data_IF_947410965751
#
_entry.id   IF_947410965751
#
_cell.length_a   1.000
_cell.length_b   1.000
_cell.length_c   1.000
_cell.angle_alpha   90.00
_cell.angle_beta   90.00
_cell.angle_gamma   90.00
#
_symmetry.space_group_name_H-M   'P 1'
#
loop_
_entity.id
_entity.type
_entity.pdbx_description
1 polymer ?
#
# COMPACT_ATOMS: atom_id res chain seq x y z
N UNK A 1 22.76 -15.87 37.85
CA UNK A 1 23.53 -14.89 35.96
C UNK A 1 23.69 -13.44 37.40
N UNK A 2 24.78 -12.66 36.69
CA UNK A 2 25.46 -11.72 36.99
C UNK A 2 24.29 -10.15 36.95
N UNK A 3 24.01 -9.24 38.12
CA UNK A 3 23.28 -8.25 38.05
C UNK A 3 23.90 -7.08 37.32
N UNK A 4 25.13 -7.51 36.89
CA UNK A 4 26.10 -6.63 36.11
C UNK A 4 25.46 -5.96 35.12
N UNK A 5 25.07 -7.10 34.01
CA UNK A 5 24.33 -6.89 32.53
C UNK A 5 23.05 -5.96 32.44
N UNK A 6 22.41 -6.26 33.93
CA UNK A 6 20.76 -5.75 33.99
C UNK A 6 21.34 -4.21 34.28
N UNK A 7 22.39 -3.98 34.83
CA UNK A 7 22.59 -2.57 35.40
C UNK A 7 22.78 -1.64 34.24
N UNK A 8 23.68 -2.27 33.04
CA UNK A 8 23.92 -1.98 31.78
C UNK A 8 23.09 -1.74 30.92
N UNK A 9 22.73 -3.01 30.86
CA UNK A 9 21.11 -2.65 30.02
C UNK A 9 20.53 -1.87 30.36
N UNK A 10 19.83 -1.40 31.31
CA UNK A 10 19.39 -0.26 32.32
C UNK A 10 19.49 1.36 31.77
N UNK A 11 20.62 1.12 31.65
CA UNK A 11 21.78 2.39 31.92
C UNK A 11 21.86 2.60 30.35
N UNK A 12 21.62 1.86 29.28
CA UNK A 12 21.95 1.91 27.83
C UNK A 12 20.40 2.38 27.18
N UNK A 13 19.63 1.63 27.76
CA UNK A 13 17.96 2.24 27.76
C UNK A 13 17.94 3.42 28.77
N UNK A 14 18.28 3.81 29.42
CA UNK A 14 18.02 5.25 30.28
C UNK A 14 18.54 6.43 29.26
N UNK A 15 20.06 5.96 28.59
CA UNK A 15 20.89 6.75 27.45
C UNK A 15 19.65 6.89 26.22
N UNK A 16 19.45 6.02 25.69
CA UNK A 16 18.67 6.13 24.39
C UNK A 16 16.64 7.07 25.27
N UNK A 17 16.11 6.66 26.51
CA UNK A 17 15.25 7.17 26.92
C UNK A 17 15.07 8.86 27.25
N UNK A 18 16.78 9.64 27.71
CA UNK A 18 16.74 10.72 28.09
C UNK A 18 17.59 11.47 27.07
N UNK A 19 18.37 11.05 25.91
CA UNK A 19 18.30 11.31 24.77
C UNK A 19 17.72 12.65 24.48
N UNK A 20 17.73 14.16 24.46
CA UNK A 20 16.78 15.17 24.72
C UNK A 20 16.76 15.05 22.85
N UNK A 21 17.48 15.25 22.06
CA UNK A 21 17.43 15.08 20.23
C UNK A 21 16.54 14.23 19.61
N UNK A 22 16.68 13.44 20.23
CA UNK A 22 16.13 12.22 20.31
C UNK A 22 14.30 11.98 20.39
N UNK A 23 13.96 12.22 21.50
CA UNK A 23 12.68 12.51 22.41
C UNK A 23 11.96 13.46 21.69
N UNK A 24 12.66 15.09 21.71
CA UNK A 24 11.89 16.01 21.34
C UNK A 24 11.88 16.19 18.97
N UNK A 25 12.50 15.47 18.99
CA UNK A 25 12.28 14.74 17.26
C UNK A 25 11.17 13.76 17.08
N UNK A 26 11.34 13.31 17.99
CA UNK A 26 9.86 11.66 18.18
C UNK A 26 8.54 12.81 18.28
N UNK A 27 8.66 13.83 19.64
CA UNK A 27 7.76 14.55 20.07
C UNK A 27 6.73 15.43 18.89
N UNK A 28 7.99 16.13 18.23
CA UNK A 28 7.78 17.57 17.02
C UNK A 28 7.15 16.39 16.27
N UNK A 29 7.65 15.05 15.69
CA UNK A 29 7.01 14.58 13.98
C UNK A 29 5.51 13.95 14.90
N UNK A 30 5.59 13.34 16.24
CA UNK A 30 3.76 13.01 16.55
C UNK A 30 3.26 14.15 16.81
N UNK A 31 3.66 15.16 16.88
CA UNK A 31 2.70 16.76 16.86
C UNK A 31 2.49 17.21 15.27
N UNK A 32 2.89 16.26 14.36
CA UNK A 32 2.62 16.29 12.80
C UNK A 32 1.82 15.37 12.40
N UNK A 33 1.29 14.46 12.97
CA UNK A 33 1.01 13.34 12.52
C UNK A 33 1.77 12.16 11.34
N UNK A 34 3.09 12.43 12.09
CA UNK A 34 3.65 11.45 11.38
C UNK A 34 3.56 9.95 11.43
N UNK A 35 3.80 8.93 9.83
CA UNK A 35 3.45 7.79 9.86
C UNK A 35 5.30 7.09 10.41
N UNK A 36 4.91 5.73 10.68
CA UNK A 36 6.14 5.28 10.81
C UNK A 36 6.61 3.74 9.77
N UNK A 37 7.65 4.08 9.39
CA UNK A 37 8.24 3.21 8.32
C UNK A 37 9.23 1.93 9.21
N UNK A 38 8.85 1.23 9.21
CA UNK A 38 9.99 0.04 10.02
C UNK A 38 10.79 -0.18 9.24
N UNK A 39 10.93 -0.29 8.02
CA UNK A 39 11.91 -1.02 6.92
C UNK A 39 11.95 -2.60 6.68
N UNK A 40 12.33 -3.17 6.37
CA UNK A 40 12.43 -4.70 5.49
C UNK A 40 13.75 -5.39 6.59
N UNK A 41 13.90 -6.41 6.59
CA UNK A 41 15.18 -7.24 6.69
C UNK A 41 14.82 -8.41 7.30
N UNK A 42 15.95 -8.92 8.22
CA UNK A 42 16.06 -10.59 8.87
C UNK A 42 15.78 -10.26 10.31
N UNK A 43 15.62 -11.42 10.99
CA UNK A 43 15.27 -11.20 12.35
C UNK A 43 16.10 -9.94 13.81
N UNK A 44 17.11 -9.49 13.11
CA UNK A 44 17.99 -8.64 13.63
C UNK A 44 17.44 -6.98 13.40
N UNK A 45 17.10 -6.78 12.32
CA UNK A 45 16.10 -6.03 12.32
C UNK A 45 14.60 -5.76 13.38
N UNK A 46 14.27 -7.53 13.16
CA UNK A 46 12.58 -6.83 13.89
C UNK A 46 13.46 -6.91 15.81
N UNK A 47 14.39 -7.17 16.02
CA UNK A 47 15.02 -6.69 17.67
C UNK A 47 14.96 -4.95 17.67
N UNK A 48 15.31 -4.54 16.68
CA UNK A 48 15.57 -2.97 16.50
C UNK A 48 14.41 -2.72 16.33
N UNK A 49 13.02 -3.56 15.32
CA UNK A 49 11.89 -2.49 15.31
C UNK A 49 10.99 -2.53 16.70
N UNK A 50 11.22 -4.42 17.91
CA UNK A 50 10.76 -4.54 19.00
C UNK A 50 11.22 -3.04 19.83
N UNK A 51 12.47 -2.76 19.88
CA UNK A 51 13.18 -1.83 20.83
C UNK A 51 12.20 -0.06 20.42
N UNK A 52 11.91 -0.24 18.78
CA UNK A 52 11.25 0.84 18.30
C UNK A 52 10.29 1.26 19.16
N UNK A 53 9.02 0.06 18.79
CA UNK A 53 7.58 -0.13 19.70
C UNK A 53 7.60 0.11 21.12
N UNK A 54 8.67 -0.54 21.29
CA UNK A 54 8.74 -0.34 22.96
C UNK A 54 8.43 1.18 23.42
N UNK A 55 9.58 1.97 22.77
CA UNK A 55 9.77 3.44 22.83
C UNK A 55 8.98 4.37 22.48
N UNK A 56 8.06 4.04 21.57
CA UNK A 56 6.90 4.91 21.29
C UNK A 56 5.59 4.39 22.07
N UNK A 57 5.55 3.19 22.69
CA UNK A 57 4.54 3.38 23.46
C UNK A 57 4.73 3.70 25.10
N UNK A 58 6.19 3.72 25.48
CA UNK A 58 6.66 4.72 26.72
C UNK A 58 6.36 6.15 26.33
N UNK A 59 6.03 6.39 25.30
CA UNK A 59 6.01 8.15 24.96
C UNK A 59 4.20 8.05 24.50
N UNK A 60 3.74 7.01 24.72
CA UNK A 60 1.91 7.15 24.89
C UNK A 60 1.83 7.63 23.08
N UNK A 61 2.67 7.03 22.16
CA UNK A 61 2.85 7.59 20.78
C UNK A 61 2.47 6.12 19.57
N UNK A 62 1.34 5.87 19.19
CA UNK A 62 0.88 4.61 18.17
C UNK A 62 0.57 5.08 16.51
N UNK A 63 1.71 5.20 15.92
CA UNK A 63 1.73 6.27 14.72
C UNK A 63 1.41 5.05 13.45
N UNK A 64 0.41 5.65 12.63
CA UNK A 64 0.18 4.55 11.66
C UNK A 64 1.46 3.90 10.71
N UNK A 65 1.58 2.61 10.17
CA UNK A 65 2.39 2.26 9.54
C UNK A 65 2.19 2.69 8.32
N UNK A 66 3.28 2.41 7.14
CA UNK A 66 3.64 2.28 6.00
C UNK A 66 3.74 0.89 5.53
N UNK A 67 2.58 0.80 5.02
CA UNK A 67 2.98 -1.07 4.39
C UNK A 67 3.44 -1.26 3.29
N UNK A 68 4.80 -2.10 2.79
CA UNK A 68 4.95 -2.34 1.27
C UNK A 68 6.46 -1.42 1.01
N UNK A 69 6.88 -1.95 0.36
CA UNK A 69 8.08 -1.42 -0.49
C UNK A 69 7.61 -0.82 -1.90
N UNK A 70 6.62 -0.63 -2.14
CA UNK A 70 6.58 0.64 -3.55
C UNK A 70 6.99 1.88 -3.76
N UNK A 71 7.54 2.18 -4.81
CA UNK A 71 8.19 3.57 -4.73
C UNK A 71 7.25 5.00 -4.47
N UNK A 72 5.81 4.57 -4.29
CA UNK A 72 4.78 5.49 -4.04
C UNK A 72 4.47 5.28 -2.18
N UNK A 73 5.17 4.78 -1.41
CA UNK A 73 4.73 4.17 -0.02
C UNK A 73 4.54 5.31 0.60
N UNK A 74 5.40 6.26 -0.08
CA UNK A 74 5.35 7.39 1.13
C UNK A 74 4.58 8.51 0.38
N UNK A 75 3.97 8.00 -0.77
CA UNK A 75 2.95 9.46 -1.32
C UNK A 75 2.01 9.99 -0.40
N UNK A 76 1.14 10.91 0.06
CA UNK A 76 0.47 11.21 0.56
C UNK A 76 0.97 11.54 2.08
N UNK A 77 1.89 11.11 2.63
CA UNK A 77 1.97 11.48 3.69
C UNK A 77 3.40 13.21 3.93
N UNK A 78 3.31 13.57 4.94
CA UNK A 78 4.33 14.90 5.52
C UNK A 78 4.97 14.96 6.09
N UNK A 79 5.27 13.71 6.91
CA UNK A 79 5.91 13.41 7.55
C UNK A 79 6.39 11.85 8.26
N UNK A 80 7.58 11.56 8.09
CA UNK A 80 7.49 9.43 8.44
C UNK A 80 8.75 9.75 9.35
N UNK A 81 8.60 8.78 10.11
CA UNK A 81 9.84 8.36 11.14
C UNK A 81 10.02 6.99 10.51
N UNK A 82 11.25 6.82 9.94
CA UNK A 82 11.99 5.81 9.52
C UNK A 82 12.57 4.76 10.89
N UNK A 83 12.51 3.87 10.39
CA UNK A 83 13.01 2.82 11.46
C UNK A 83 14.56 2.75 11.57
N UNK A 84 15.52 2.25 12.74
CA UNK A 84 16.55 1.71 12.80
C UNK A 84 17.16 0.99 11.76
N UNK A 85 18.06 1.14 11.10
CA UNK A 85 18.90 -0.32 10.47
C UNK A 85 20.45 -0.27 10.18
N UNK A 86 20.85 -1.24 9.94
CA UNK A 86 21.72 -1.32 9.43
C UNK A 86 22.04 -0.98 7.64
N UNK A 87 21.09 -0.94 7.01
CA UNK A 87 20.55 -0.78 5.35
C UNK A 87 21.22 0.40 4.96
N UNK A 88 22.23 1.50 5.45
CA UNK A 88 22.20 2.23 4.26
C UNK A 88 24.11 2.38 3.83
N UNK A 89 24.01 1.45 2.94
CA UNK A 89 25.75 0.78 2.81
C UNK A 89 25.33 1.14 0.72
N UNK A 90 26.26 2.26 0.46
CA UNK A 90 26.59 2.65 -1.16
C UNK A 90 26.97 1.17 -1.91
N UNK A 91 26.60 0.93 -2.76
CA UNK A 91 26.32 -0.36 -3.45
C UNK A 91 26.47 -1.96 -2.48
N UNK A 92 25.55 -1.73 -1.98
CA UNK A 92 25.31 -3.44 -0.72
C UNK A 92 23.65 -3.28 -0.58
N UNK A 93 22.96 -1.82 -0.19
CA UNK A 93 22.27 -1.61 0.64
C UNK A 93 21.50 -0.44 0.20
N UNK A 94 20.73 -0.08 -0.96
CA UNK A 94 20.06 1.13 -1.55
C UNK A 94 18.98 0.89 -0.95
N UNK A 95 18.27 -0.17 -0.94
CA UNK A 95 17.06 -0.10 -1.19
C UNK A 95 15.81 0.89 -0.78
N UNK A 96 16.06 1.86 0.17
CA UNK A 96 15.25 2.96 0.51
C UNK A 96 15.61 4.11 -0.08
N UNK A 97 16.51 4.18 -1.42
CA UNK A 97 17.14 5.76 -1.39
C UNK A 97 16.28 5.86 -2.25
N UNK A 98 15.72 5.76 -3.43
CA UNK A 98 14.75 6.54 -4.38
C UNK A 98 13.52 6.93 -3.88
N UNK A 99 12.63 5.90 -2.71
CA UNK A 99 11.95 6.59 -2.41
C UNK A 99 11.89 7.61 -1.28
N UNK A 100 13.00 7.66 -0.42
CA UNK A 100 13.21 8.99 0.06
C UNK A 100 13.52 10.07 -0.04
N UNK A 101 14.15 10.07 -1.55
CA UNK A 101 15.20 11.25 -2.41
C UNK A 101 13.11 12.10 -2.84
N UNK A 102 12.63 11.17 -3.45
CA UNK A 102 11.49 11.41 -3.90
C UNK A 102 10.15 12.23 -2.94
N UNK A 103 10.85 11.48 -1.73
CA UNK A 103 9.60 12.11 -0.69
C UNK A 103 9.75 13.32 -0.27
N UNK A 104 11.64 13.75 0.26
CA UNK A 104 12.19 14.82 0.52
C UNK A 104 12.09 15.79 -0.92
N UNK A 105 11.81 15.62 -2.15
CA UNK A 105 11.97 16.83 -3.21
C UNK A 105 10.55 16.81 -3.29
N UNK A 106 9.37 16.16 -2.96
CA UNK A 106 8.29 16.82 -2.09
C UNK A 106 7.82 17.19 -1.19
N UNK A 107 9.10 17.97 -0.27
CA UNK A 107 8.58 18.70 0.76
C UNK A 107 8.89 18.00 2.23
N UNK A 108 8.45 16.62 2.13
CA UNK A 108 8.50 16.18 3.00
C UNK A 108 9.57 15.79 4.39
N UNK A 109 9.12 15.75 5.41
CA UNK A 109 9.79 15.77 6.75
C UNK A 109 10.13 14.24 7.35
N UNK A 110 11.73 13.87 6.94
CA UNK A 110 12.31 12.22 7.66
C UNK A 110 12.78 12.65 8.95
N UNK A 111 12.80 11.81 9.58
CA UNK A 111 13.47 11.51 10.78
C UNK A 111 13.56 10.16 10.69
N UNK A 112 15.21 9.62 10.60
CA UNK A 112 15.93 8.33 9.95
C UNK A 112 16.13 8.11 12.26
N UNK A 113 15.98 7.07 12.53
CA UNK A 113 16.35 6.39 13.85
C UNK A 113 17.29 5.85 13.92
N UNK A 114 18.38 5.26 14.77
CA UNK A 114 19.58 4.85 14.74
C UNK A 114 20.05 3.79 14.10
N UNK A 115 21.10 4.55 13.16
CA UNK A 115 21.51 3.95 11.88
C UNK A 115 23.12 4.01 11.25
N UNK A 116 23.60 2.82 10.90
CA UNK A 116 24.99 3.37 10.07
C UNK A 116 24.51 2.88 8.60
N UNK A 117 25.48 4.10 8.42
CA UNK A 117 25.73 4.51 7.14
C UNK A 117 27.22 4.42 5.96
N UNK A 118 27.35 4.11 5.28
CA UNK A 118 28.43 3.90 4.35
C UNK A 118 28.64 4.30 2.94
N UNK A 119 29.31 5.09 2.90
CA UNK A 119 29.55 6.11 1.77
C UNK A 119 28.14 6.54 1.25
N UNK A 120 27.42 6.91 1.76
CA UNK A 120 25.87 7.50 1.55
C UNK A 120 26.14 8.43 2.85
N UNK A 121 25.01 9.50 2.49
CA UNK A 121 24.95 10.84 3.08
C UNK A 121 24.97 11.89 2.21
N UNK A 122 25.76 12.13 0.88
CA UNK A 122 25.56 13.03 0.45
C UNK A 122 24.54 13.28 -0.38
N UNK A 123 23.64 12.53 -0.35
CA UNK A 123 22.12 12.42 -1.11
C UNK A 123 21.30 13.01 -0.46
N UNK A 124 21.77 13.12 0.90
CA UNK A 124 20.80 13.82 1.94
C UNK A 124 21.19 15.73 2.00
N UNK A 125 22.58 15.78 1.88
CA UNK A 125 23.08 17.16 1.89
C UNK A 125 22.02 18.41 1.14
N UNK A 126 21.03 18.16 0.21
CA UNK A 126 20.21 18.83 -0.41
C UNK A 126 19.10 19.28 -0.05
N UNK A 127 18.70 18.05 1.02
CA UNK A 127 17.64 18.27 2.03
C UNK A 127 17.96 18.65 3.13
N UNK A 128 19.08 18.89 3.76
CA UNK A 128 19.71 19.04 5.30
C UNK A 128 18.53 19.83 6.35
N UNK A 129 17.21 20.19 5.65
CA UNK A 129 16.70 20.75 6.31
C UNK A 129 15.47 20.21 6.91
N UNK A 130 15.05 19.24 5.59
CA UNK A 130 13.98 18.29 5.85
C UNK A 130 14.40 17.00 6.49
N UNK A 131 15.65 16.51 6.84
CA UNK A 131 16.24 15.55 7.36
C UNK A 131 16.85 15.63 8.96
N UNK A 132 16.55 14.89 10.14
CA UNK A 132 17.33 14.57 10.58
C UNK A 132 17.57 12.97 11.36
N UNK A 133 18.80 12.27 10.96
CA UNK A 133 19.20 11.63 10.99
C UNK A 133 20.19 11.55 12.43
N UNK A 134 19.85 9.70 13.03
CA UNK A 134 20.30 9.25 13.84
C UNK A 134 21.34 8.16 13.80
N UNK A 135 22.61 8.69 14.16
CA UNK A 135 23.80 7.29 14.11
C UNK A 135 23.29 6.37 15.41
N UNK A 136 23.40 4.81 15.12
CA UNK A 136 23.93 4.09 16.02
C UNK A 136 25.43 4.08 16.69
N UNK A 137 26.07 4.73 16.01
CA UNK A 137 27.90 4.57 16.62
C UNK A 137 28.29 6.03 15.30
N UNK A 138 29.45 6.49 16.34
CA UNK A 138 30.40 7.56 16.15
C UNK A 138 30.60 7.96 14.86
N UNK A 139 31.38 6.35 13.92
CA UNK A 139 31.83 6.18 12.82
C UNK A 139 31.05 6.86 11.13
N UNK A 140 29.42 6.30 11.80
CA UNK A 140 28.27 6.79 11.12
C UNK A 140 28.39 8.38 10.84
N UNK A 141 28.59 8.56 12.01
CA UNK A 141 27.96 10.23 12.86
C UNK A 141 29.17 11.31 11.88
N UNK A 142 30.53 10.48 11.97
CA UNK A 142 31.81 11.24 11.67
C UNK A 142 31.73 11.21 9.96
N UNK A 143 31.23 10.47 9.19
CA UNK A 143 31.15 10.23 7.49
C UNK A 143 30.19 10.56 7.47
N UNK A 144 28.73 11.10 7.98
CA UNK A 144 28.06 12.01 7.37
C UNK A 144 28.31 13.53 7.51
N UNK A 145 29.15 13.48 8.60
CA UNK A 145 29.52 15.06 8.71
C UNK A 145 30.49 15.56 7.43
N UNK A 146 31.52 14.40 7.39
CA UNK A 146 32.36 14.87 6.14
C UNK A 146 32.13 14.74 5.11
N UNK A 147 30.49 14.52 4.80
CA UNK A 147 30.08 14.39 3.45
C UNK A 147 28.75 15.74 3.27
N UNK A 148 29.14 16.34 4.37
CA UNK A 148 28.70 17.56 4.30
C UNK A 148 27.16 18.12 4.96
N UNK A 149 26.30 16.68 5.68
CA UNK A 149 25.55 17.08 6.58
C UNK A 149 25.65 18.19 7.79
N UNK A 150 24.74 19.26 8.00
CA UNK A 150 24.78 19.77 9.31
C UNK A 150 24.70 18.95 10.35
N UNK A 151 25.63 19.55 11.47
CA UNK A 151 25.80 19.01 12.94
C UNK A 151 24.46 18.96 13.40
N UNK A 152 23.85 20.14 13.08
CA UNK A 152 22.41 19.95 14.20
C UNK A 152 21.13 19.32 13.32
N UNK A 153 21.77 18.78 12.15
CA UNK A 153 20.38 17.50 11.88
C UNK A 153 21.26 16.16 12.16
N UNK A 154 22.53 15.86 12.74
CA UNK A 154 23.00 14.44 12.53
C UNK A 154 23.02 14.23 14.31
N UNK A 155 22.55 13.45 14.90
CA UNK A 155 23.17 12.94 16.52
C UNK A 155 23.75 11.39 16.43
N UNK A 156 24.28 11.18 17.77
CA UNK A 156 24.13 9.76 18.28
C UNK A 156 23.41 9.33 18.91
N UNK A 157 22.77 7.87 19.19
CA UNK A 157 22.23 7.11 19.70
C UNK A 157 22.43 5.94 19.88
N UNK A 158 22.62 5.05 21.07
CA UNK A 158 22.88 3.57 20.72
C UNK A 158 21.50 3.18 19.97
N UNK A 159 21.98 1.83 19.38
CA UNK A 159 20.76 1.38 18.68
C UNK A 159 19.67 0.98 19.70
N UNK A 160 18.70 0.68 18.54
CA UNK A 160 17.31 0.47 19.00
C UNK A 160 17.11 -0.49 20.00
N UNK A 161 17.69 -1.74 19.52
CA UNK A 161 17.78 -2.86 19.77
C UNK A 161 17.70 -2.77 21.28
N UNK A 162 18.74 -2.16 22.09
CA UNK A 162 18.98 -2.18 23.70
C UNK A 162 17.57 -1.10 23.73
N UNK A 163 16.30 -0.44 23.95
CA UNK A 163 15.62 -0.10 24.44
C UNK A 163 14.32 -1.19 24.37
N UNK A 164 14.95 -2.68 24.06
CA UNK A 164 13.87 -3.47 24.34
C UNK A 164 13.23 -3.77 25.88
N UNK A 165 12.24 -4.00 26.24
CA UNK A 165 11.84 -4.26 27.53
C UNK A 165 12.07 -5.82 28.04
N UNK A 166 12.46 -5.54 29.11
CA UNK A 166 12.66 -7.03 29.89
C UNK A 166 12.12 -7.99 29.98
N UNK A 167 10.73 -7.72 30.15
CA UNK A 167 9.64 -8.58 30.16
C UNK A 167 9.61 -9.66 28.77
N UNK A 168 9.94 -9.29 28.03
CA UNK A 168 9.85 -10.06 26.55
C UNK A 168 10.40 -11.17 26.50
N UNK A 169 11.80 -11.34 27.25
CA UNK A 169 12.62 -12.39 27.66
C UNK A 169 13.12 -12.59 28.66
N UNK A 170 12.29 -12.07 30.03
CA UNK A 170 12.61 -12.96 31.17
C UNK A 170 12.60 -13.99 32.21
N UNK A 171 11.82 -14.75 31.35
CA UNK A 171 11.67 -16.10 31.62
C UNK A 171 12.86 -16.89 30.94
N UNK A 172 13.62 -16.36 29.73
CA UNK A 172 14.71 -16.86 29.50
C UNK A 172 16.41 -17.07 30.43
N UNK A 173 15.93 -16.36 31.07
CA UNK A 173 17.05 -16.21 31.94
C UNK A 173 17.57 -17.55 32.60
N UNK A 174 17.77 -18.48 31.86
CA UNK A 174 18.20 -19.70 32.12
C UNK A 174 19.76 -20.02 32.54
N UNK A 175 20.22 -21.06 32.97
CA UNK A 175 21.78 -21.75 32.73
C UNK A 175 22.02 -22.30 31.86
N UNK A 176 23.09 -22.14 30.96
CA UNK A 176 23.19 -22.46 29.85
C UNK A 176 23.81 -23.99 30.02
N UNK A 177 22.83 -24.91 29.19
CA UNK A 177 23.03 -26.63 29.65
C UNK A 177 24.16 -27.00 28.32
N UNK A 178 24.59 -26.25 27.37
CA UNK A 178 25.73 -26.45 25.77
C UNK A 178 26.58 -25.27 26.16
N UNK A 179 27.70 -25.81 25.97
CA UNK A 179 28.69 -25.03 25.93
C UNK A 179 28.64 -23.66 24.82
N UNK A 180 28.38 -24.21 23.72
CA UNK A 180 28.48 -22.92 22.35
C UNK A 180 27.59 -23.06 21.29
N UNK A 181 26.73 -21.97 21.35
CA UNK A 181 25.92 -21.98 19.84
C UNK A 181 26.89 -20.96 18.89
N UNK A 182 27.21 -21.35 17.96
CA UNK A 182 27.98 -20.81 16.73
C UNK A 182 26.56 -19.71 15.44
N UNK A 183 26.77 -18.69 15.65
CA UNK A 183 25.57 -18.00 14.73
C UNK A 183 26.61 -16.82 13.72
N UNK A 184 26.83 -17.72 12.47
CA UNK A 184 27.76 -17.23 11.54
C UNK A 184 27.07 -16.73 9.98
N UNK A 185 27.19 -15.78 9.72
CA UNK A 185 26.75 -15.24 7.87
C UNK A 185 27.04 -16.33 7.50
N UNK A 186 26.42 -16.46 6.43
CA UNK A 186 26.38 -17.37 5.32
C UNK A 186 26.69 -16.25 4.00
N UNK A 187 26.61 -15.23 4.21
CA UNK A 187 26.50 -14.00 3.07
C UNK A 187 27.41 -13.37 2.46
N UNK A 188 27.85 -12.60 2.06
CA UNK A 188 28.98 -11.78 1.70
C UNK A 188 29.53 -10.71 2.80
N UNK A 189 28.43 -10.76 3.88
CA UNK A 189 29.15 -9.87 5.20
C UNK A 189 29.51 -10.78 5.85
N UNK A 190 29.51 -12.08 5.92
CA UNK A 190 30.42 -12.98 6.51
C UNK A 190 31.78 -12.81 6.81
N UNK A 191 32.33 -12.62 7.82
CA UNK A 191 33.99 -13.11 8.05
C UNK A 191 34.79 -14.20 7.70
N UNK A 192 33.73 -14.89 7.32
CA UNK A 192 34.40 -16.19 7.06
C UNK A 192 34.52 -16.90 6.16
N UNK A 193 35.32 -17.32 5.26
CA UNK A 193 35.40 -18.10 3.98
C UNK A 193 34.43 -19.67 4.46
N UNK A 194 34.76 -20.26 5.34
CA UNK A 194 33.94 -21.65 5.69
C UNK A 194 33.77 -21.58 7.03
N UNK A 195 32.36 -20.71 6.99
CA UNK A 195 32.15 -20.95 8.88
C UNK A 195 31.95 -22.41 9.56
N UNK A 196 32.14 -22.74 10.67
CA UNK A 196 32.21 -24.12 11.45
C UNK A 196 30.52 -24.81 10.83
N UNK A 197 31.23 -25.84 10.42
CA UNK A 197 30.16 -27.13 9.82
C UNK A 197 28.79 -26.65 10.92
N UNK A 198 28.53 -26.76 12.18
CA UNK A 198 27.43 -26.91 12.60
C UNK A 198 27.04 -25.41 12.96
N UNK A 199 27.90 -24.16 12.36
CA UNK A 199 27.12 -22.80 12.47
C UNK A 199 25.95 -22.73 12.01
N UNK A 200 25.17 -21.68 12.62
CA UNK A 200 23.74 -21.72 12.17
C UNK A 200 23.23 -20.05 11.55
N UNK A 201 22.71 -20.00 10.21
CA UNK A 201 22.14 -18.44 10.45
C UNK A 201 20.66 -18.10 10.84
N UNK A 202 20.87 -18.01 12.30
CA UNK A 202 19.62 -17.72 12.42
C UNK A 202 18.64 -16.93 12.13
N UNK A 203 19.29 -15.65 12.05
CA UNK A 203 18.73 -14.56 11.54
C UNK A 203 17.39 -14.88 9.77
N UNK A 204 18.16 -15.80 9.38
CA UNK A 204 17.63 -15.46 7.66
C UNK A 204 16.45 -16.79 8.02
N UNK A 205 16.25 -17.54 9.22
CA UNK A 205 14.97 -18.11 9.57
C UNK A 205 13.80 -17.11 8.84
N UNK A 206 13.94 -15.16 9.35
CA UNK A 206 12.56 -14.50 8.75
C UNK A 206 13.63 -13.64 8.16
N UNK A 207 13.62 -13.90 6.98
CA UNK A 207 14.04 -12.80 6.19
C UNK A 207 13.12 -12.00 5.33
N UNK A 208 13.36 -10.88 4.56
CA UNK A 208 12.45 -10.01 4.02
C UNK A 208 10.84 -9.61 4.57
N UNK A 209 10.79 -9.32 6.29
CA UNK A 209 9.91 -9.21 6.88
C UNK A 209 10.12 -7.53 7.16
N UNK A 210 8.72 -7.14 6.68
CA UNK A 210 8.29 -5.67 7.14
C UNK A 210 7.50 -5.80 9.06
N UNK A 211 8.69 -5.64 9.82
CA UNK A 211 8.41 -5.75 11.52
C UNK A 211 7.77 -4.65 12.00
N UNK A 212 6.55 -5.35 11.55
CA UNK A 212 5.40 -3.77 12.16
C UNK A 212 4.58 -3.64 13.21
N UNK A 213 4.38 -5.06 14.22
CA UNK A 213 3.87 -4.89 15.20
C UNK A 213 4.43 -5.68 16.01
N UNK A 214 4.33 -5.20 17.86
CA UNK A 214 5.19 -6.03 18.77
C UNK A 214 4.83 -7.77 18.30
N UNK A 215 3.73 -8.03 18.43
CA UNK A 215 3.04 -9.54 18.19
C UNK A 215 4.37 -10.13 17.09
N UNK A 216 4.18 -9.81 15.91
CA UNK A 216 5.16 -9.95 14.97
C UNK A 216 7.00 -10.31 15.35
N UNK A 217 7.41 -9.21 15.75
CA UNK A 217 8.61 -8.94 16.25
C UNK A 217 9.26 -9.94 17.56
N UNK A 218 8.15 -10.12 18.53
CA UNK A 218 8.29 -10.88 20.06
C UNK A 218 8.24 -12.26 19.39
N UNK A 219 7.28 -12.92 18.97
CA UNK A 219 7.42 -14.76 18.39
C UNK A 219 8.49 -15.24 18.15
N UNK A 220 9.18 -14.49 16.74
CA UNK A 220 10.69 -15.15 16.02
C UNK A 220 11.46 -14.70 17.37
N UNK A 221 12.01 -14.10 17.98
CA UNK A 221 12.21 -13.42 18.93
C UNK A 221 12.89 -13.74 20.04
N UNK A 222 11.56 -14.41 20.80
CA UNK A 222 11.43 -15.52 21.75
C UNK A 222 11.96 -16.87 21.18
N UNK A 223 11.67 -17.31 20.33
CA UNK A 223 12.32 -18.40 19.64
C UNK A 223 13.73 -18.69 19.80
N UNK A 224 14.24 -17.39 18.68
CA UNK A 224 16.02 -17.60 18.68
C UNK A 224 16.61 -17.36 19.93
N UNK A 225 15.75 -16.38 21.36
CA UNK A 225 16.41 -16.23 22.42
C UNK A 225 15.92 -17.72 23.15
N UNK A 226 15.12 -17.78 23.30
CA UNK A 226 14.83 -19.58 23.81
C UNK A 226 15.84 -20.27 23.49
N UNK A 227 16.31 -20.75 22.38
CA UNK A 227 17.51 -21.49 21.89
C UNK A 227 18.44 -21.39 22.41
N UNK A 228 19.17 -19.64 22.11
CA UNK A 228 19.91 -19.19 22.67
C UNK A 228 20.22 -19.18 24.14
N UNK A 229 19.76 -19.40 24.95
CA UNK A 229 19.73 -19.59 26.11
C UNK A 229 19.85 -20.76 26.74
N UNK A 230 19.45 -21.87 25.89
CA UNK A 230 20.19 -23.36 26.48
C UNK A 230 22.01 -23.12 26.23
N UNK A 231 22.66 -21.98 25.71
CA UNK A 231 23.84 -22.44 25.56
C UNK A 231 24.71 -21.43 26.60
N UNK A 232 25.96 -21.30 27.35
CA UNK A 232 26.64 -20.88 27.59
C UNK A 232 26.89 -19.43 27.28
N UNK A 233 28.04 -19.76 25.94
CA UNK A 233 28.07 -18.42 24.86
C UNK A 233 27.63 -18.58 24.00
N UNK A 234 27.43 -17.65 23.10
CA UNK A 234 27.10 -17.37 21.84
C UNK A 234 28.52 -16.61 20.95
N UNK A 235 28.77 -17.88 19.97
CA UNK A 235 29.98 -17.09 19.05
C UNK A 235 29.23 -16.73 17.47
N UNK A 236 29.58 -15.46 17.21
CA UNK A 236 28.64 -14.89 15.89
C UNK A 236 29.34 -13.59 15.22
N UNK A 237 29.05 -13.43 14.04
CA UNK A 237 29.14 -12.10 13.68
C UNK A 237 27.91 -11.69 12.97
N UNK A 238 27.05 -11.91 13.33
CA UNK A 238 25.88 -10.96 13.56
C UNK A 238 25.44 -10.60 14.69
N UNK A 239 25.44 -9.13 14.17
CA UNK A 239 25.17 -7.99 15.22
C UNK A 239 24.17 -7.93 16.42
N UNK A 240 22.80 -8.16 15.96
CA UNK A 240 21.62 -8.24 16.52
C UNK A 240 21.25 -9.35 17.22
N UNK A 241 22.35 -10.66 16.87
CA UNK A 241 22.16 -11.66 17.58
C UNK A 241 23.11 -12.00 18.71
N UNK A 242 24.16 -10.78 18.76
CA UNK A 242 24.97 -10.51 19.66
C UNK A 242 24.43 -9.58 21.07
N UNK A 243 23.47 -8.71 20.26
CA UNK A 243 22.90 -7.72 21.48
C UNK A 243 21.56 -8.57 21.61
N UNK A 244 21.50 -9.55 21.17
CA UNK A 244 19.88 -10.21 21.83
C UNK A 244 20.81 -11.09 22.85
N UNK A 245 21.60 -11.80 22.70
CA UNK A 245 22.50 -12.77 23.82
C UNK A 245 22.86 -11.86 24.81
N UNK A 246 23.49 -11.08 24.53
CA UNK A 246 23.92 -9.68 25.99
C UNK A 246 22.72 -9.24 26.66
N UNK A 247 21.32 -8.94 26.13
CA UNK A 247 20.32 -8.90 26.46
C UNK A 247 19.61 -9.78 27.49
N UNK A 248 19.70 -10.92 27.18
CA UNK A 248 19.28 -12.26 28.04
C UNK A 248 20.47 -12.81 28.87
N UNK A 249 21.50 -12.26 29.42
CA UNK A 249 23.08 -12.11 29.95
C UNK A 249 24.14 -13.76 29.57
N UNK A 250 24.02 -13.84 28.18
CA UNK A 250 24.73 -14.77 27.83
C UNK A 250 26.32 -14.18 27.94
N UNK A 251 27.54 -14.88 27.51
CA UNK A 251 28.53 -14.67 27.28
C UNK A 251 28.72 -14.69 25.72
N UNK A 252 29.20 -13.22 24.97
CA UNK A 252 29.12 -13.63 24.07
C UNK A 252 30.60 -12.80 23.27
N UNK A 253 30.91 -14.33 22.13
CA UNK A 253 32.17 -13.88 21.31
C UNK A 253 31.82 -12.88 20.15
N UNK A 254 32.10 -11.97 19.93
CA UNK A 254 31.86 -10.97 18.78
C UNK A 254 32.57 -11.17 17.44
N UNK A 255 32.79 -11.26 16.16
CA UNK A 255 33.50 -11.27 15.40
C UNK A 255 33.20 -10.62 14.63
N UNK A 256 34.04 -9.74 13.86
CA UNK A 256 33.94 -8.87 12.99
C UNK A 256 33.28 -9.15 11.31
N UNK A 257 32.23 -8.88 10.73
CA UNK A 257 32.01 -8.63 9.28
C UNK A 257 32.67 -8.30 8.39
N UNK A 258 32.81 -8.69 7.41
CA UNK A 258 33.22 -7.54 6.22
C UNK A 258 33.16 -6.54 6.17
N UNK A 259 32.50 -5.22 7.12
CA UNK A 259 32.30 -4.42 7.12
C UNK A 259 32.35 -3.58 8.41
N UNK A 260 32.59 -2.64 8.92
CA UNK A 260 32.72 -2.25 10.11
C UNK A 260 32.01 -1.89 11.06
N UNK A 261 30.17 -2.31 11.14
CA UNK A 261 29.28 -1.93 11.80
C UNK A 261 29.68 -2.72 12.83
N UNK A 262 29.94 -3.85 13.28
CA UNK A 262 30.15 -4.71 13.94
C UNK A 262 31.19 -4.31 15.20
N UNK A 263 32.22 -3.51 14.51
CA UNK A 263 33.15 -3.16 15.46
C UNK A 263 32.63 -1.63 16.17
N UNK A 264 32.29 -1.10 15.33
CA UNK A 264 31.78 0.45 15.65
C UNK A 264 30.62 0.23 16.75
N UNK A 265 29.72 -0.86 16.57
CA UNK A 265 29.00 -0.92 17.46
C UNK A 265 29.13 -1.55 18.78
N UNK A 266 30.51 -2.31 18.77
CA UNK A 266 30.98 -3.33 20.17
C UNK A 266 31.63 -1.43 20.23
N UNK A 267 32.46 -1.23 19.68
CA UNK A 267 33.54 0.60 20.79
C UNK A 267 31.66 1.13 21.06
N UNK A 268 31.07 1.02 20.37
CA UNK A 268 30.16 2.41 21.22
C UNK A 268 29.04 1.92 22.35
N UNK A 269 28.59 0.91 22.09
CA UNK A 269 27.92 0.21 23.12
C UNK A 269 28.19 -1.28 23.82
N UNK A 270 28.81 -2.62 22.88
CA UNK A 270 28.30 -3.73 22.97
C UNK A 270 29.84 -3.85 23.75
N UNK A 271 30.82 -2.85 24.11
CA UNK A 271 32.30 -3.40 25.34
C UNK A 271 31.75 -2.77 26.42
N UNK A 272 30.25 -2.00 26.93
CA UNK A 272 30.00 -2.32 28.27
C UNK A 272 29.13 -3.44 29.22
N UNK A 273 28.90 -4.19 28.42
CA UNK A 273 28.45 -5.58 28.92
C UNK A 273 29.85 -6.41 28.97
N UNK A 274 29.91 -7.09 30.12
CA UNK A 274 31.13 -7.69 30.68
C UNK A 274 31.20 -8.85 30.04
N UNK A 275 29.84 -9.58 29.59
CA UNK A 275 30.07 -10.90 29.22
C UNK A 275 30.20 -10.65 27.62
N UNK A 276 30.32 -9.21 27.17
CA UNK A 276 30.83 -9.26 25.87
C UNK A 276 32.29 -9.37 24.94
N UNK A 277 32.55 -10.03 24.49
CA UNK A 277 34.32 -9.76 24.40
C UNK A 277 34.15 -10.08 22.62
N UNK A 278 34.93 -8.81 21.80
CA UNK A 278 35.35 -8.69 20.35
C UNK A 278 36.72 -9.66 20.12
N UNK A 279 36.52 -10.74 19.37
CA UNK A 279 37.76 -11.48 18.89
C UNK A 279 37.93 -10.88 17.88
N UNK A 280 39.38 -10.02 17.81
CA UNK A 280 39.97 -9.63 16.32
C UNK A 280 40.74 -10.57 15.63
N UNK A 281 39.75 -11.45 14.74
CA UNK A 281 40.08 -12.32 13.90
C UNK A 281 40.72 -11.97 12.52
N UNK A 282 41.80 -12.60 12.36
CA UNK A 282 42.65 -11.29 10.73
C UNK A 282 41.65 -12.45 9.62
N UNK A 283 41.08 -11.53 8.83
CA UNK A 283 40.14 -12.20 7.85
C UNK A 283 40.79 -13.11 7.00
N UNK A 284 39.99 -13.98 6.90
CA UNK A 284 40.33 -15.64 6.16
C UNK A 284 40.41 -15.18 4.61
N UNK A 285 40.35 -13.62 4.03
CA UNK A 285 40.27 -13.09 2.77
C UNK A 285 41.90 -12.53 2.62
N UNK A 286 42.34 -12.53 1.38
CA UNK A 286 43.42 -11.34 1.31
C UNK A 286 43.35 -10.37 0.45
N UNK A 287 43.72 -9.47 0.67
CA UNK A 287 43.60 -8.05 0.14
C UNK A 287 43.15 -8.16 -1.42
N UNK A 288 43.42 -9.18 -2.19
CA UNK A 288 42.96 -8.83 -3.93
C UNK A 288 41.61 -9.80 -3.69
N UNK A 289 41.57 -10.60 -2.87
CA UNK A 289 40.40 -11.18 -2.75
C UNK A 289 39.05 -10.28 -2.15
N UNK A 290 39.16 -9.57 -0.83
CA UNK A 290 38.98 -8.37 -0.73
C UNK A 290 38.14 -7.35 -1.82
N UNK A 291 38.70 -6.72 -2.53
CA UNK A 291 39.18 -6.70 -3.89
C UNK A 291 38.38 -7.04 -4.97
N UNK A 292 38.49 -8.30 -4.93
CA UNK A 292 37.40 -8.90 -6.13
C UNK A 292 35.84 -9.43 -5.45
N UNK A 293 36.11 -9.21 -3.97
CA UNK A 293 34.57 -9.17 -3.88
C UNK A 293 33.79 -8.47 -3.74
N UNK A 294 34.31 -6.77 -3.71
CA UNK A 294 33.26 -5.87 -3.92
C UNK A 294 32.83 -5.67 -5.24
N UNK A 295 33.71 -6.21 -6.35
CA UNK A 295 33.09 -6.24 -7.77
C UNK A 295 32.43 -7.25 -8.13
N UNK A 296 32.46 -7.96 -7.34
CA UNK A 296 31.24 -9.24 -7.98
C UNK A 296 29.95 -8.99 -6.87
N UNK A 297 30.33 -8.38 -5.86
CA UNK A 297 28.76 -8.09 -5.09
C UNK A 297 28.33 -6.52 -5.92
N UNK A 298 29.02 -5.77 -6.62
CA UNK A 298 29.40 -4.58 -7.42
C UNK A 298 27.82 -5.07 -8.79
N UNK A 299 28.25 -6.52 -9.23
CA UNK A 299 27.76 -7.28 -10.11
C UNK A 299 26.68 -7.95 -9.61
N UNK A 300 26.35 -8.62 -8.85
CA UNK A 300 25.33 -9.27 -8.02
C UNK A 300 24.26 -8.57 -7.74
N UNK A 301 24.48 -7.44 -7.06
CA UNK A 301 23.85 -5.54 -6.72
C UNK A 301 23.11 -5.68 -8.15
N UNK A 302 24.06 -5.12 -9.21
CA UNK A 302 23.08 -5.16 -10.77
C UNK A 302 22.52 -6.06 -11.21
N UNK A 303 22.67 -7.21 -10.92
CA UNK A 303 21.61 -8.42 -11.36
C UNK A 303 20.08 -8.48 -10.18
N UNK A 304 20.53 -8.41 -8.93
CA UNK A 304 19.52 -8.01 -8.39
C UNK A 304 18.53 -6.97 -8.73
N UNK A 305 18.78 -5.82 -8.79
CA UNK A 305 18.30 -4.69 -9.64
C UNK A 305 17.76 -4.99 -10.44
N UNK A 306 18.02 -5.51 -11.35
CA UNK A 306 17.61 -5.85 -12.95
C UNK A 306 16.68 -6.57 -12.41
N UNK A 307 16.72 -7.49 -11.59
CA UNK A 307 15.42 -8.88 -11.65
C UNK A 307 13.97 -7.85 -10.77
N UNK A 308 14.46 -6.97 -9.95
CA UNK A 308 13.64 -6.28 -9.21
C UNK A 308 12.65 -5.19 -9.87
N UNK A 309 13.22 -4.94 -10.79
CA UNK A 309 13.23 -3.90 -12.42
C UNK A 309 12.57 -5.04 -12.69
N UNK A 310 12.48 -5.70 -13.07
CA UNK A 310 11.70 -6.66 -14.17
C UNK A 310 10.92 -6.85 -13.74
N UNK A 311 10.62 -7.04 -11.92
CA UNK A 311 9.44 -8.01 -11.42
C UNK A 311 8.46 -6.80 -11.28
N UNK A 312 8.84 -5.76 -11.37
CA UNK A 312 7.91 -4.56 -11.28
C UNK A 312 7.19 -3.82 -12.33
N UNK A 313 8.26 -4.32 -13.46
CA UNK A 313 7.61 -4.44 -15.05
C UNK A 313 6.52 -4.82 -15.52
N UNK A 314 6.82 -6.64 -14.93
CA UNK A 314 5.96 -7.28 -15.02
C UNK A 314 4.96 -7.27 -13.97
N UNK A 315 4.37 -6.61 -13.07
CA UNK A 315 3.48 -6.44 -12.10
C UNK A 315 2.71 -5.14 -12.92
N UNK A 316 3.18 -4.26 -13.47
CA UNK A 316 3.10 -3.40 -14.40
C UNK A 316 1.79 -3.70 -15.75
N UNK A 317 2.64 -4.44 -16.49
CA UNK A 317 1.90 -5.35 -17.51
C UNK A 317 0.64 -6.02 -17.26
N UNK A 318 1.00 -6.70 -16.18
CA UNK A 318 -0.11 -7.68 -15.81
C UNK A 318 -1.12 -7.12 -15.13
N UNK A 319 -1.07 -5.66 -14.38
CA UNK A 319 -1.98 -4.60 -14.26
C UNK A 319 -2.23 -4.60 -15.22
N UNK A 320 -1.68 -3.99 -16.70
CA UNK A 320 -2.32 -3.29 -17.55
C UNK A 320 -3.25 -4.42 -18.74
N UNK A 321 -2.97 -5.33 -18.49
CA UNK A 321 -3.57 -6.83 -19.15
C UNK A 321 -4.90 -6.84 -18.50
N UNK A 322 -4.77 -6.96 -17.07
CA UNK A 322 -6.45 -7.44 -16.49
C UNK A 322 -7.09 -6.03 -16.88
N UNK A 323 -6.46 -4.53 -16.90
CA UNK A 323 -7.46 -3.24 -17.55
C UNK A 323 -8.18 -3.36 -19.25
N UNK A 324 -7.22 -3.76 -19.78
CA UNK A 324 -7.83 -4.16 -20.95
C UNK A 324 -8.62 -5.24 -21.10
N UNK A 325 -8.42 -5.94 -20.14
CA UNK A 325 -9.32 -7.44 -20.52
C UNK A 325 -10.95 -7.09 -19.60
N UNK A 326 -10.96 -6.13 -18.64
CA UNK A 326 -11.98 -5.25 -18.59
C UNK A 326 -12.21 -4.67 -19.20
N UNK A 327 -11.57 -3.61 -19.94
CA UNK A 327 -12.37 -2.51 -21.45
C UNK A 327 -12.57 -3.52 -22.36
N UNK A 328 -12.21 -4.75 -23.10
CA UNK A 328 -13.03 -5.36 -23.63
C UNK A 328 -14.09 -5.86 -23.74
N UNK A 329 -14.36 -6.73 -22.31
CA UNK A 329 -15.87 -7.04 -21.82
C UNK A 329 -16.91 -5.98 -21.93
N UNK A 330 -16.47 -4.48 -21.49
CA UNK A 330 -16.96 -2.84 -21.91
C UNK A 330 -17.77 -3.22 -22.89
N UNK A 331 -16.55 -3.02 -23.50
CA UNK A 331 -16.75 -2.99 -25.00
C UNK A 331 -17.92 -4.05 -25.81
N UNK A 332 -17.93 -5.29 -25.50
CA UNK A 332 -18.35 -6.20 -25.82
C UNK A 332 -20.41 -5.97 -25.30
N UNK A 333 -20.65 -5.57 -23.95
CA UNK A 333 -21.68 -5.17 -23.69
C UNK A 333 -22.08 -3.91 -24.28
N UNK A 334 -21.15 -2.81 -24.24
CA UNK A 334 -21.46 -1.88 -25.14
C UNK A 334 -22.26 -2.19 -26.51
N UNK A 335 -21.63 -2.75 -27.54
CA UNK A 335 -21.83 -3.90 -29.10
C UNK A 335 -23.24 -4.10 -28.72
N UNK A 336 -23.57 -5.18 -28.06
CA UNK A 336 -24.89 -6.11 -27.54
C UNK A 336 -26.14 -4.19 -26.87
N UNK A 337 -25.62 -3.86 -26.57
CA UNK A 337 -26.47 -3.06 -26.21
C UNK A 337 -26.82 -1.98 -27.62
N UNK A 338 -26.00 -1.86 -28.30
CA UNK A 338 -25.97 -1.09 -29.41
C UNK A 338 -27.17 -1.67 -30.61
N UNK A 339 -26.45 -2.99 -30.42
CA UNK A 339 -27.44 -4.10 -31.08
C UNK A 339 -29.03 -4.03 -31.28
N UNK A 340 -29.22 -3.73 -29.82
CA UNK A 340 -30.80 -4.14 -29.08
C UNK A 340 -30.77 -2.77 -29.63
N UNK A 341 -30.48 -1.48 -29.63
CA UNK A 341 -31.11 -0.51 -29.70
C UNK A 341 -31.04 -0.47 -31.33
N UNK A 342 -30.17 -0.54 -31.35
CA UNK A 342 -30.64 -0.80 -33.46
C UNK A 342 -31.69 -1.15 -33.84
N UNK A 343 -32.25 -2.68 -33.22
CA UNK A 343 -33.46 -3.91 -33.66
C UNK A 343 -34.56 -2.99 -32.91
N UNK A 344 -34.38 -2.40 -31.93
CA UNK A 344 -35.65 -1.51 -31.54
C UNK A 344 -35.79 -0.52 -32.41
N UNK A 345 -35.69 0.70 -32.65
CA UNK A 345 -34.99 1.68 -33.98
C UNK A 345 -35.35 1.23 -35.01
N UNK A 346 -35.18 -0.31 -35.49
CA UNK A 346 -35.60 -0.38 -36.79
C UNK A 346 -37.43 -0.81 -36.30
N UNK A 347 -37.82 -1.28 -35.16
CA UNK A 347 -39.01 -1.63 -34.60
C UNK A 347 -40.04 -0.66 -34.88
N UNK A 348 -39.24 0.38 -34.28
CA UNK A 348 -39.87 2.24 -34.50
C UNK A 348 -40.24 2.50 -35.56
N UNK A 349 -39.31 2.29 -36.22
CA UNK A 349 -39.53 2.88 -38.04
C UNK A 349 -40.49 2.31 -38.39
N UNK A 350 -40.54 0.63 -38.60
CA UNK A 350 -41.38 0.06 -39.62
C UNK A 350 -42.94 0.76 -38.48
N UNK A 351 -42.75 0.70 -37.49
CA UNK A 351 -44.68 0.89 -36.95
C UNK A 351 -44.78 2.73 -37.62
N UNK A 352 -44.02 3.50 -37.49
CA UNK A 352 -43.20 4.93 -38.13
C UNK A 352 -44.40 4.45 -39.53
N UNK A 353 -43.82 3.65 -40.01
CA UNK A 353 -44.25 3.49 -41.72
C UNK A 353 -45.56 2.63 -41.82
N UNK A 354 -45.72 2.28 -40.62
CA UNK A 354 -47.50 1.43 -40.72
C UNK A 354 -48.44 2.61 -40.77
N UNK A 355 -48.07 3.56 -39.61
CA UNK A 355 -48.79 4.46 -38.90
C UNK A 355 -48.83 5.75 -40.34
N UNK A 356 -47.97 6.06 -40.47
CA UNK A 356 -48.09 6.74 -42.30
C UNK A 356 -49.03 6.46 -43.38
N UNK A 357 -49.24 5.18 -43.65
CA UNK A 357 -49.87 4.38 -44.52
C UNK A 357 -51.20 4.53 -44.10
N UNK A 358 -51.26 4.29 -42.86
CA UNK A 358 -53.25 3.98 -42.02
C UNK A 358 -53.49 5.60 -42.37
N UNK A 359 -52.47 6.55 -41.97
CA UNK A 359 -53.21 7.91 -42.13
C UNK A 359 -53.46 8.11 -43.49
N UNK A 360 -52.31 7.84 -44.45
CA UNK A 360 -53.04 7.71 -45.81
C UNK A 360 -53.95 7.12 -46.37
N UNK A 361 -54.27 5.93 -45.89
CA UNK A 361 -55.58 5.04 -46.23
C UNK A 361 -56.80 6.07 -45.63
N UNK A 362 -56.66 6.50 -44.46
CA UNK A 362 -58.36 7.51 -44.01
C UNK A 362 -58.27 8.20 -44.37
N UNK A 363 -57.19 9.41 -44.87
CA UNK A 363 -57.41 10.78 -45.88
C UNK A 363 -57.85 10.58 -47.29
N UNK A 364 -57.45 9.35 -47.73
CA UNK A 364 -58.48 8.50 -48.98
C UNK A 364 -59.84 7.90 -48.25
N UNK A 365 -60.28 7.76 -47.52
CA UNK A 365 -61.20 7.30 -46.88
C UNK A 365 -62.32 8.21 -46.80
N UNK A 366 -62.10 9.44 -46.03
CA UNK A 366 -62.52 10.89 -45.96
C UNK A 366 -62.72 11.72 -47.31
N UNK A 367 -61.67 11.40 -47.92
CA UNK A 367 -61.97 11.81 -49.33
C UNK A 367 -63.26 11.41 -50.32
N UNK A 368 -63.61 9.95 -49.50
CA UNK A 368 -64.47 9.08 -50.73
C UNK A 368 -65.69 9.66 -49.98
N UNK A 369 -65.63 9.13 -48.98
CA UNK A 369 -67.10 9.82 -47.75
C UNK A 369 -67.66 10.96 -47.99
N UNK A 370 -66.60 12.24 -48.62
CA UNK A 370 -66.93 13.68 -48.59
C UNK A 370 -67.48 13.75 -49.79
N UNK A 371 -66.73 12.71 -51.08
CA UNK A 371 -67.81 12.53 -52.19
C UNK A 371 -68.92 12.23 -52.28
N UNK A 372 -68.80 10.92 -51.59
CA UNK A 372 -70.30 10.34 -51.09
C UNK A 372 -71.60 11.62 -50.52
N UNK A 373 -70.96 12.27 -49.21
CA UNK A 373 -71.80 13.36 -48.86
C UNK A 373 -72.27 14.33 -49.86
N UNK A 374 -71.47 14.76 -51.08
CA UNK A 374 -72.05 15.86 -51.81
C UNK A 374 -73.06 15.48 -52.66
N UNK A 375 -72.69 14.18 -53.36
CA UNK A 375 -73.01 13.57 -53.97
C UNK A 375 -74.65 13.50 -52.98
N UNK A 376 -74.86 12.83 -52.03
CA UNK A 376 -76.30 12.68 -51.22
C UNK A 376 -76.97 13.51 -51.75
N UNK A 377 -76.05 14.80 -51.32
CA UNK A 377 -76.46 16.58 -50.78
C UNK A 377 -76.85 17.15 -52.10
N UNK A 378 -76.28 16.73 -53.13
CA UNK A 378 -77.28 16.93 -54.42
C UNK A 378 -78.67 16.63 -54.81
N UNK A 379 -78.66 15.14 -54.40
CA UNK A 379 -79.80 14.32 -54.58
C UNK A 379 -80.80 15.27 -53.56
N UNK A 380 -80.32 14.90 -52.33
CA UNK A 380 -81.17 16.01 -51.58
C UNK A 380 -81.52 17.23 -51.87
N UNK A 381 -80.95 18.28 -52.78
CA UNK A 381 -81.30 19.33 -53.24
C UNK A 381 -82.31 18.56 -54.33
N UNK A 382 -82.03 18.12 -55.30
CA UNK A 382 -82.79 17.65 -56.00
C UNK A 382 -84.24 16.97 -55.70
N UNK A 383 -84.31 16.10 -54.70
CA UNK A 383 -85.54 15.96 -53.72
C UNK A 383 -86.57 17.28 -53.48
N UNK A 384 -85.17 17.88 -52.95
CA UNK A 384 -86.03 19.05 -52.26
C UNK A 384 -86.37 20.00 -53.15
N UNK A 385 -86.20 20.40 -54.25
CA UNK A 385 -86.49 21.04 -55.60
C UNK A 385 -87.48 20.39 -56.23
N UNK A 386 -88.12 19.16 -56.16
CA UNK A 386 -89.08 18.60 -57.57
C UNK A 386 -90.86 18.59 -56.47
N UNK A 387 -91.06 18.69 -57.23
CA UNK A 387 -93.03 18.56 -57.38
C UNK A 387 -93.42 18.19 -56.30
N UNK A 388 -93.11 16.92 -56.15
CA UNK A 388 -93.64 15.78 -55.23
C UNK A 388 -93.06 16.23 -53.55
N UNK A 389 -92.29 16.69 -53.26
CA UNK A 389 -91.81 17.27 -51.99
C UNK A 389 -92.67 18.50 -51.89
N UNK A 390 -92.73 19.44 -52.70
CA UNK A 390 -93.43 20.68 -52.58
C UNK A 390 -94.67 20.45 -52.18
N UNK A 391 -95.42 19.24 -52.81
CA UNK A 391 -96.64 18.79 -52.88
C UNK A 391 -96.70 17.89 -50.95
N UNK A 392 -95.94 17.06 -50.81
CA UNK A 392 -95.53 17.04 -49.89
C UNK A 392 -95.28 17.71 -48.58
N UNK A 393 -94.79 18.72 -48.47
CA UNK A 393 -95.06 20.03 -47.52
C UNK A 393 -96.10 20.75 -47.55
N UNK A 394 -96.89 21.29 -48.29
CA UNK A 394 -97.80 21.48 -48.62
C UNK A 394 -99.28 20.18 -47.89
N UNK A 395 -99.01 18.87 -47.99
CA UNK A 395 -99.42 18.10 -47.35
C UNK A 395 -99.32 17.99 -45.56
N UNK A 396 -98.15 18.04 -45.09
CA UNK A 396 -98.50 18.24 -43.75
C UNK A 396 -98.41 19.50 -43.40
N UNK A 397 -98.03 20.67 -44.04
CA UNK A 397 -98.90 21.98 -43.42
C UNK A 397 -100.27 21.95 -43.55
N UNK A 398 -101.35 21.07 -43.92
CA UNK A 398 -102.55 20.99 -43.48
C UNK A 398 -103.11 20.06 -41.99
N UNK A 399 -101.80 18.96 -42.01
CA UNK A 399 -102.14 18.63 -40.44
C UNK A 399 -101.44 19.20 -39.61
N UNK A 400 -100.80 20.33 -39.92
CA UNK A 400 -100.45 21.46 -38.74
C UNK A 400 -101.97 22.18 -38.63
N UNK A 401 -102.80 22.42 -39.02
CA UNK A 401 -104.09 23.31 -38.93
C UNK A 401 -104.83 22.44 -37.82
N UNK A 402 -104.82 23.03 -36.73
CA UNK A 402 -105.70 22.75 -35.26
C UNK A 402 -107.11 21.95 -35.53
N UNK A 403 -108.03 22.26 -36.49
CA UNK A 403 -109.38 21.66 -36.69
C UNK A 403 -109.24 20.06 -37.68
N UNK A 404 -108.83 20.94 -39.02
CA UNK A 404 -108.48 19.57 -40.17
C UNK A 404 -107.26 18.45 -39.46
N UNK A 405 -105.90 18.57 -39.39
CA UNK A 405 -105.25 17.29 -38.32
C UNK A 405 -105.95 17.20 -37.50
N UNK A 406 -106.90 17.17 -36.44
CA UNK A 406 -107.93 16.41 -35.49
C UNK A 406 -108.27 15.14 -36.35
N UNK A 407 -109.31 15.19 -36.82
CA UNK A 407 -110.31 14.72 -37.96
C UNK A 407 -109.56 13.56 -38.90
N UNK A 408 -108.50 13.81 -39.59
CA UNK A 408 -107.53 13.02 -40.39
C UNK A 408 -106.58 11.73 -39.10
N UNK A 409 -106.25 12.61 -38.27
CA UNK A 409 -105.92 11.51 -37.21
C UNK A 409 -107.03 10.02 -36.47
N UNK A 410 -107.80 10.73 -36.58
CA UNK A 410 -109.04 10.36 -35.90
C UNK A 410 -109.29 8.71 -37.44
N UNK A 411 -109.34 9.36 -38.50
CA UNK A 411 -109.74 8.43 -39.24
C UNK A 411 -108.61 7.04 -39.62
N UNK A 412 -107.15 8.02 -39.60
CA UNK A 412 -106.41 6.81 -39.63
C UNK A 412 -106.20 5.78 -38.56
N UNK A 413 -106.43 5.87 -37.28
CA UNK A 413 -106.63 4.71 -36.24
C UNK A 413 -107.79 4.21 -37.14
N UNK A 414 -108.44 4.06 -37.55
CA UNK A 414 -109.75 2.86 -37.90
C UNK A 414 -109.43 2.47 -38.99
N UNK A 415 -108.62 3.21 -40.29
CA UNK A 415 -107.91 2.26 -41.42
C UNK A 415 -106.47 1.32 -41.24
N UNK A 416 -105.95 1.41 -40.03
CA UNK A 416 -104.82 0.96 -40.06
C UNK A 416 -104.74 0.33 -38.41
N UNK A 417 -104.96 -0.99 -38.28
CA UNK A 417 -104.72 -2.03 -37.72
C UNK A 417 -103.74 -2.57 -37.66
#
# INVERSE_FOLDING_TARGET
MDENYKNIRRAVRAEIRENSSLIESLKRFADNDAVFYPGYGNLGDGLIALGTLDLFADLGWDPKRIQGRHKEAFSGYTHIVMGGSGGWVKGMWETYLEQTIAFLQNGGQLLILPTSFSGFGSEFVPYADQVTIFCREQRSYDELLRQGMPESQIFVCPDMAFYTKEEHFSDLEIDGQYPVLQIFRLDEEGGRKTPPRDSVDLPLLFNDIQWSTVEQCVKPLRAVAGLMSQFECVETDRLHMAALAALIGRTVKLEPSSYFKIKAIFDYTLHRFPTVTFEDRTSDYTLAEQGGRAEVQLLRDTVKRINLDRQAEWEQRTTVLRQNDALLSRLEKLQSKLTEISEEKKKAVKKQTDFTNHINHLEREISRKDREFDQVRQELEKIQSSRLHRVGEKYYSIFRLPVFGFVLRMVRKVVVR
#
